data_IF_227104982505
#
_entry.id   IF_227104982505
#
_cell.length_a   1.000
_cell.length_b   1.000
_cell.length_c   1.000
_cell.angle_alpha   90.00
_cell.angle_beta   90.00
_cell.angle_gamma   90.00
#
_symmetry.space_group_name_H-M   'P 1'
#
loop_
_entity.id
_entity.type
_entity.pdbx_description
1 polymer ?
#
# COMPACT_ATOMS: atom_id res chain seq x y z
N UNK A 1 -3.14 10.14 -12.72
CA UNK A 1 -2.40 9.20 -12.29
C UNK A 1 -3.05 8.55 -11.49
N UNK A 2 -3.83 6.74 -11.92
CA UNK A 2 -4.45 6.15 -11.35
C UNK A 2 -4.01 6.30 -9.67
N UNK A 3 -5.26 6.37 -8.72
CA UNK A 3 -4.61 6.17 -7.38
C UNK A 3 -4.07 4.76 -7.09
N UNK A 4 -4.58 3.76 -7.74
CA UNK A 4 -4.55 2.14 -6.99
C UNK A 4 -2.46 2.25 -7.81
N UNK A 5 -2.21 3.09 -9.10
CA UNK A 5 -1.03 3.58 -9.47
C UNK A 5 0.10 4.10 -8.56
N UNK A 6 -0.52 5.10 -7.82
CA UNK A 6 0.12 5.54 -6.72
C UNK A 6 0.67 4.62 -5.62
N UNK A 7 -0.76 4.19 -5.55
CA UNK A 7 -0.84 3.08 -4.20
C UNK A 7 0.71 1.98 -4.85
N UNK A 8 0.83 1.43 -5.73
CA UNK A 8 1.75 0.41 -5.77
C UNK A 8 3.18 1.51 -6.58
N UNK A 9 3.51 2.28 -6.52
CA UNK A 9 4.62 2.87 -6.16
C UNK A 9 4.94 3.49 -5.08
N UNK A 10 4.61 3.61 -4.59
CA UNK A 10 4.80 4.01 -2.78
C UNK A 10 4.97 2.50 -2.24
N UNK A 11 4.24 1.54 -2.27
CA UNK A 11 4.96 0.11 -1.94
C UNK A 11 5.89 -0.35 -2.49
N UNK A 12 6.18 -0.09 -3.62
CA UNK A 12 7.67 -1.18 -4.39
C UNK A 12 8.56 -0.31 -3.80
N UNK A 13 8.53 1.06 -3.08
CA UNK A 13 9.94 1.36 -2.24
C UNK A 13 10.59 0.42 -0.89
N UNK A 14 11.69 -0.10 -1.54
CA UNK A 14 12.48 -0.82 -0.25
C UNK A 14 11.96 -1.47 0.65
N UNK A 15 11.81 -0.54 1.70
CA UNK A 15 11.34 -0.22 3.15
C UNK A 15 9.71 -1.06 3.09
N UNK A 16 8.82 -0.22 1.91
CA UNK A 16 7.63 -0.43 2.19
C UNK A 16 7.39 -1.91 2.00
N UNK A 17 7.95 -2.41 0.70
CA UNK A 17 8.33 -3.95 0.63
C UNK A 17 8.82 -4.97 1.68
N UNK A 18 9.10 -4.68 2.36
CA UNK A 18 10.05 -5.50 3.75
C UNK A 18 8.65 -5.19 4.85
N UNK A 19 8.93 -4.13 5.16
CA UNK A 19 8.05 -3.67 6.89
C UNK A 19 6.39 -3.47 6.48
N UNK A 20 6.05 -3.53 5.21
CA UNK A 20 4.82 -2.58 4.82
C UNK A 20 4.92 -1.01 5.04
N UNK A 21 3.89 -0.32 4.95
CA UNK A 21 3.22 1.13 5.07
C UNK A 21 1.66 1.38 5.39
N UNK A 22 1.98 1.92 6.12
CA UNK A 22 0.51 2.38 7.27
C UNK A 22 -0.65 2.99 6.03
N UNK A 23 -1.50 3.16 5.93
CA UNK A 23 -2.47 3.98 5.40
C UNK A 23 -2.53 5.16 5.06
N UNK A 24 -2.43 6.02 6.84
CA UNK A 24 -1.87 7.43 6.68
C UNK A 24 -0.71 7.75 5.64
N UNK A 25 -0.08 7.05 5.82
CA UNK A 25 1.15 7.63 5.36
C UNK A 25 1.50 7.42 3.09
N UNK A 26 0.57 5.93 3.35
CA UNK A 26 0.72 6.16 1.78
C UNK A 26 -0.76 7.25 1.33
N UNK A 27 -1.52 7.69 2.39
CA UNK A 27 -2.44 8.80 1.80
C UNK A 27 -1.84 10.04 1.72
N UNK A 28 -0.64 10.31 2.72
CA UNK A 28 -0.16 11.67 2.69
C UNK A 28 0.68 11.87 2.07
N UNK A 29 1.79 10.53 0.98
CA UNK A 29 2.11 10.56 0.00
C UNK A 29 2.00 10.64 -1.63
N UNK A 30 0.26 10.27 -1.38
CA UNK A 30 -0.34 10.84 -2.59
C UNK A 30 -0.46 12.02 -2.77
N UNK A 31 -1.26 12.19 -1.39
CA UNK A 31 -1.75 13.58 -0.83
C UNK A 31 -0.49 14.83 -1.38
N UNK A 32 0.36 14.48 -0.88
CA UNK A 32 1.96 15.64 -1.13
C UNK A 32 2.22 15.52 -2.80
N UNK A 33 1.35 14.69 -3.36
CA UNK A 33 2.16 14.50 -4.79
C UNK A 33 1.16 15.01 -5.69
N UNK A 34 0.03 15.44 -5.20
CA UNK A 34 -0.71 15.78 -5.98
C UNK A 34 -1.19 17.56 -5.44
N UNK A 35 -0.42 17.52 -4.62
CA UNK A 35 -0.85 19.27 -3.78
C UNK A 35 0.83 19.68 -3.21
N UNK A 36 0.84 20.62 -4.37
CA UNK A 36 2.45 21.37 -4.05
C UNK A 36 2.49 21.50 -2.32
N UNK A 37 3.79 21.80 -2.09
CA UNK A 37 3.93 22.42 -0.38
C UNK A 37 3.26 22.96 0.22
N UNK A 38 2.25 23.83 -0.47
CA UNK A 38 1.62 25.23 0.01
C UNK A 38 0.16 25.18 0.05
N UNK A 39 -0.26 23.90 -0.37
CA UNK A 39 -1.94 23.64 -0.94
C UNK A 39 -2.59 23.44 0.58
N UNK A 40 -3.30 24.86 1.40
CA UNK A 40 -3.98 24.45 2.58
C UNK A 40 -5.29 23.86 1.88
N UNK A 41 -4.86 22.26 2.41
CA UNK A 41 -5.57 21.21 2.19
C UNK A 41 -6.50 21.39 3.38
N UNK A 42 -7.65 21.30 3.09
CA UNK A 42 -8.84 21.21 3.88
C UNK A 42 -8.79 19.63 4.83
N UNK A 43 -8.52 19.30 5.91
CA UNK A 43 -8.04 18.36 6.48
C UNK A 43 -9.33 17.05 6.15
N UNK A 44 -10.58 17.83 5.63
CA UNK A 44 -11.64 16.77 4.82
C UNK A 44 -11.38 15.79 4.10
N UNK A 45 -10.30 16.56 3.07
CA UNK A 45 -10.13 16.20 1.78
C UNK A 45 -8.87 14.81 1.84
N UNK A 46 -8.00 15.46 3.13
CA UNK A 46 -6.98 14.09 3.42
C UNK A 46 -7.71 12.83 4.12
N UNK A 47 -8.72 13.14 4.83
CA UNK A 47 -9.53 12.20 5.28
C UNK A 47 -10.38 10.95 4.71
N UNK A 48 -10.78 11.82 3.32
CA UNK A 48 -11.66 10.98 2.72
C UNK A 48 -10.75 10.56 1.36
N UNK A 49 -9.37 10.89 1.17
CA UNK A 49 -8.70 10.08 0.49
C UNK A 49 -7.91 8.77 1.19
N UNK A 50 -7.95 9.02 2.31
CA UNK A 50 -7.23 8.03 3.65
C UNK A 50 -8.21 6.86 3.50
N UNK A 51 -9.68 6.88 3.29
CA UNK A 51 -10.76 6.06 3.52
C UNK A 51 -10.90 5.55 2.36
N UNK A 52 -10.82 5.94 0.90
CA UNK A 52 -10.91 6.17 -0.30
C UNK A 52 -9.34 4.78 -0.71
N UNK A 53 -8.22 4.96 -0.31
CA UNK A 53 -6.85 4.70 0.01
C UNK A 53 -7.45 2.98 1.10
N UNK A 54 -7.68 3.15 1.80
CA UNK A 54 -8.14 1.80 2.51
C UNK A 54 -8.86 0.74 2.16
N UNK A 55 -10.34 1.75 1.64
CA UNK A 55 -10.96 0.66 1.02
C UNK A 55 -10.64 0.03 -0.26
N UNK A 56 -9.82 0.96 -1.06
CA UNK A 56 -8.73 -0.28 -2.62
C UNK A 56 -8.10 -1.30 -1.75
N UNK A 57 -7.29 -0.98 -1.04
CA UNK A 57 -6.23 -1.55 -0.02
C UNK A 57 -6.60 -2.66 0.32
N UNK A 58 -7.81 -2.65 1.75
CA UNK A 58 -8.69 -3.90 1.74
C UNK A 58 -9.44 -4.60 1.26
N UNK A 59 -10.02 -4.12 -0.23
CA UNK A 59 -11.10 -4.94 -1.27
C UNK A 59 -9.82 -5.96 -1.79
N UNK A 60 -8.74 -5.30 -2.45
CA UNK A 60 -7.53 -5.87 -3.11
C UNK A 60 -7.30 -7.13 -2.24
N UNK A 61 -6.59 -7.07 -0.94
CA UNK A 61 -6.73 -7.75 0.03
C UNK A 61 -7.33 -8.96 0.40
N UNK A 62 -8.25 -8.82 0.13
CA UNK A 62 -9.32 -9.89 0.27
C UNK A 62 -9.73 -10.74 -0.95
N UNK A 63 -9.41 -10.57 -1.61
CA UNK A 63 -9.03 -11.39 -3.47
C UNK A 63 -8.25 -12.55 -2.80
N UNK A 64 -8.88 -13.60 -3.18
CA UNK A 64 -8.12 -14.85 -2.90
C UNK A 64 -6.94 -15.43 -4.22
N UNK A 65 -7.32 -14.75 -5.26
CA UNK A 65 -6.54 -15.14 -6.40
C UNK A 65 -6.32 -13.35 -7.17
N UNK A 66 -5.01 -13.36 -7.43
CA UNK A 66 -4.60 -12.30 -8.02
C UNK A 66 -4.46 -10.96 -6.82
N UNK A 67 -4.55 -11.02 -6.02
CA UNK A 67 -4.26 -9.91 -5.05
C UNK A 67 -2.67 -9.30 -5.39
N UNK A 68 -2.65 -8.22 -5.53
CA UNK A 68 -1.30 -7.51 -5.46
C UNK A 68 -0.83 -7.11 -3.71
N UNK A 69 -2.21 -6.58 -3.09
CA UNK A 69 -1.47 -6.09 -2.04
C UNK A 69 -1.99 -7.00 -0.85
N UNK A 70 -1.21 -6.96 0.55
CA UNK A 70 -1.53 -8.12 1.51
C UNK A 70 -1.47 -7.21 2.43
N UNK A 71 -2.29 -7.47 3.82
CA UNK A 71 -1.91 -7.33 4.96
C UNK A 71 -0.79 -7.46 5.59
N UNK A 72 -0.32 -6.89 6.75
CA UNK A 72 0.98 -7.16 7.38
C UNK A 72 0.44 -7.92 8.44
N UNK A 73 1.39 -8.60 8.97
CA UNK A 73 1.28 -9.63 10.20
C UNK A 73 2.26 -9.24 11.14
N UNK A 74 1.90 -9.07 12.39
CA UNK A 74 2.44 -8.52 12.91
C UNK A 74 3.36 -9.68 14.29
N UNK A 75 4.70 -10.26 13.73
CA UNK A 75 5.48 -11.57 14.36
C UNK A 75 5.42 -11.93 15.51
N UNK A 76 5.22 -10.39 16.31
CA UNK A 76 5.19 -11.11 18.12
C UNK A 76 3.71 -11.60 18.30
N UNK A 77 2.26 -11.03 17.87
CA UNK A 77 0.99 -11.32 18.46
C UNK A 77 0.54 -12.12 17.07
N UNK A 78 0.77 -12.65 15.82
CA UNK A 78 0.22 -13.05 15.39
C UNK A 78 -0.43 -12.52 14.50
N UNK A 79 -0.84 -11.55 14.62
CA UNK A 79 -1.88 -10.60 14.54
C UNK A 79 -1.87 -9.55 13.39
N UNK A 80 -3.25 -9.56 12.34
CA UNK A 80 -2.49 -8.26 11.52
C UNK A 80 -2.24 -7.35 12.18
N UNK A 81 -1.37 -6.47 11.69
CA UNK A 81 -1.43 -4.86 11.98
C UNK A 81 -2.41 -3.99 11.60
N UNK A 82 -3.27 -3.40 12.09
CA UNK A 82 -4.36 -2.61 12.02
C UNK A 82 -3.53 -1.41 10.59
N UNK A 83 -4.09 -1.46 9.43
CA UNK A 83 -3.71 0.03 8.96
C UNK A 83 -2.98 -0.57 7.75
N UNK A 84 -1.79 -1.45 7.83
CA UNK A 84 -0.89 -1.53 7.21
C UNK A 84 -0.82 -2.62 6.21
N UNK A 85 -0.02 -2.51 4.92
CA UNK A 85 -0.27 -2.92 3.77
C UNK A 85 1.35 -3.33 3.32
N UNK A 86 1.53 -4.32 2.49
CA UNK A 86 2.51 -4.26 1.63
C UNK A 86 2.21 -5.59 0.70
N UNK A 87 3.64 -5.09 -0.85
CA UNK A 87 2.93 -5.80 -1.76
C UNK A 87 2.85 -7.36 -1.99
N UNK A 88 2.27 -8.66 -2.18
CA UNK A 88 2.49 -9.47 -2.14
C UNK A 88 4.27 -9.30 -3.07
N UNK A 89 4.43 -10.32 -2.07
CA UNK A 89 6.20 -11.10 -2.53
C UNK A 89 5.63 -11.51 -4.25
N UNK A 90 5.89 -11.05 -5.23
CA UNK A 90 5.95 -11.54 -6.50
C UNK A 90 7.02 -13.32 -5.76
N UNK A 91 6.57 -14.12 -6.30
CA UNK A 91 7.66 -15.80 -6.43
C UNK A 91 7.58 -15.02 -7.93
N UNK A 92 9.24 -14.48 -7.67
CA UNK A 92 10.20 -14.73 -8.91
C UNK A 92 10.05 -16.16 -9.45
N UNK A 93 9.25 -17.02 -10.24
CA UNK A 93 9.70 -18.24 -10.54
C UNK A 93 11.07 -18.39 -10.71
N UNK A 94 12.09 -18.75 -9.88
CA UNK A 94 13.20 -19.25 -10.34
C UNK A 94 12.86 -20.50 -11.29
N UNK A 95 12.57 -20.20 -12.80
CA UNK A 95 13.12 -21.09 -13.49
C UNK A 95 14.54 -21.07 -13.70
N UNK A 96 15.38 -22.13 -12.86
CA UNK A 96 16.33 -22.57 -13.28
C UNK A 96 16.68 -22.82 -14.03
N UNK A 97 17.16 -21.82 -15.13
CA UNK A 97 18.11 -22.72 -16.70
C UNK A 97 18.78 -23.14 -16.13
N UNK A 98 18.56 -24.72 -16.33
CA UNK A 98 19.54 -26.18 -16.59
C UNK A 98 20.12 -25.40 -18.10
N UNK A 99 21.50 -25.20 -17.59
CA UNK A 99 22.68 -25.70 -18.84
C UNK A 99 23.36 -26.36 -17.84
#
# INVERSE_FOLDING_TARGET
MNLKESILLILSNKKAKRDGLHVKHIARHIHNLNNNLFSDANENGFDILKRKVNRILANDAKKKRKNMFVKVLNPKTNKFRKGYYKLRPTRLATTKTAN
#
